data_IF_671011451127
#
_entry.id   IF_671011451127
#
_cell.length_a   1.000
_cell.length_b   1.000
_cell.length_c   1.000
_cell.angle_alpha   90.00
_cell.angle_beta   90.00
_cell.angle_gamma   90.00
#
_symmetry.space_group_name_H-M   'P 1'
#
loop_
_entity.id
_entity.type
_entity.pdbx_description
1 polymer ?
#
# COMPACT_ATOMS: atom_id res chain seq x y z
N UNK A 1 -4.40 -0.97 -16.50
CA UNK A 1 -3.91 -1.59 -15.66
C UNK A 1 -2.55 -1.81 -15.02
N UNK A 2 -1.19 -0.91 -15.93
CA UNK A 2 -0.53 -0.85 -15.56
C UNK A 2 0.14 -0.09 -14.92
N UNK A 3 -0.32 1.34 -14.22
CA UNK A 3 -0.23 2.09 -13.68
C UNK A 3 -0.83 1.40 -11.73
N UNK A 4 -2.02 0.91 -11.98
CA UNK A 4 -2.87 0.14 -10.96
C UNK A 4 -1.77 -0.88 -10.21
N UNK A 5 -0.90 -1.27 -11.32
CA UNK A 5 0.00 -2.62 -10.71
C UNK A 5 1.36 -2.04 -10.13
N UNK A 6 1.52 -1.02 -10.37
CA UNK A 6 2.95 0.14 -9.96
C UNK A 6 2.68 0.35 -8.91
N UNK A 7 1.06 1.01 -8.39
CA UNK A 7 0.94 1.63 -7.72
C UNK A 7 0.74 0.35 -6.27
N UNK A 8 0.37 -0.78 -6.66
CA UNK A 8 -0.16 -1.70 -5.93
C UNK A 8 1.60 -2.44 -5.44
N UNK A 9 2.22 -3.14 -6.56
CA UNK A 9 3.86 -2.69 -5.87
C UNK A 9 4.20 -1.90 -5.06
N UNK A 10 4.37 -0.64 -5.07
CA UNK A 10 4.70 0.07 -4.57
C UNK A 10 4.00 0.33 -2.98
N UNK A 11 2.36 0.00 -2.72
CA UNK A 11 1.76 -0.16 -1.53
C UNK A 11 2.37 -1.87 -0.57
N UNK A 12 2.62 -2.45 -1.59
CA UNK A 12 3.41 -3.84 -0.76
C UNK A 12 4.68 -3.73 0.15
N UNK A 13 5.40 -2.90 -0.70
CA UNK A 13 6.85 -2.34 -0.30
C UNK A 13 7.01 -1.58 1.10
N UNK A 14 5.90 -0.48 1.05
CA UNK A 14 5.11 -0.10 1.96
C UNK A 14 4.79 -0.06 2.96
N UNK A 15 3.88 -1.44 3.10
CA UNK A 15 3.25 -1.99 4.06
C UNK A 15 4.45 -3.06 4.66
N UNK A 16 5.18 -3.52 3.90
CA UNK A 16 6.20 -4.41 4.47
C UNK A 16 7.57 -3.66 5.34
N UNK A 17 7.57 -2.09 4.73
CA UNK A 17 8.63 -1.49 5.39
C UNK A 17 7.81 -0.76 6.85
N UNK A 18 6.65 -1.00 6.85
CA UNK A 18 5.99 -0.14 8.08
C UNK A 18 6.11 -1.56 9.18
N UNK A 19 5.62 -2.66 8.69
CA UNK A 19 5.80 -4.02 9.70
C UNK A 19 6.88 -4.41 9.70
N UNK A 20 7.86 -4.38 9.09
CA UNK A 20 9.56 -4.55 9.36
C UNK A 20 10.18 -3.54 10.12
N UNK A 21 9.75 -2.11 10.45
CA UNK A 21 9.99 -1.64 11.44
C UNK A 21 9.50 -1.20 12.40
N UNK A 22 8.57 -2.00 12.40
CA UNK A 22 7.47 -1.85 13.99
C UNK A 22 6.65 -0.42 13.59
N UNK A 23 6.18 -0.31 13.18
CA UNK A 23 6.01 1.43 13.04
C UNK A 23 5.41 1.70 13.95
N UNK A 24 5.39 2.61 15.26
CA UNK A 24 4.85 2.60 15.94
C UNK A 24 3.93 1.07 16.62
N UNK A 25 4.76 0.23 16.84
CA UNK A 25 4.48 -1.12 17.20
C UNK A 25 3.33 -1.66 16.92
N UNK A 26 2.97 -1.33 15.13
CA UNK A 26 2.30 -2.05 14.70
C UNK A 26 2.15 -3.88 14.16
N UNK A 27 3.30 -4.12 14.04
CA UNK A 27 3.97 -5.20 13.60
C UNK A 27 3.70 -5.89 14.86
N UNK A 28 3.98 -5.81 16.32
CA UNK A 28 3.73 -6.38 17.24
C UNK A 28 2.43 -6.19 17.97
N UNK A 29 2.02 -5.16 17.45
CA UNK A 29 0.33 -5.08 17.58
C UNK A 29 -0.25 -6.64 17.02
N UNK A 30 -0.13 -6.16 15.71
CA UNK A 30 -0.94 -7.56 14.55
C UNK A 30 -0.18 -8.90 15.27
N UNK A 31 1.11 -9.24 15.44
CA UNK A 31 1.30 -10.48 16.08
C UNK A 31 0.65 -10.78 17.16
N UNK A 32 0.11 -9.52 17.91
CA UNK A 32 -0.56 -10.61 19.53
C UNK A 32 -2.03 -10.44 19.09
N UNK A 33 -2.50 -10.38 18.03
CA UNK A 33 -4.00 -10.67 17.71
C UNK A 33 -3.97 -11.67 16.69
N UNK A 34 -5.42 -12.47 17.12
CA UNK A 34 -5.50 -13.34 16.20
C UNK A 34 -5.77 -13.00 14.88
N UNK A 35 -6.45 -11.95 14.34
CA UNK A 35 -6.91 -11.60 13.49
C UNK A 35 -5.83 -10.73 12.46
N UNK A 36 -4.52 -10.99 13.08
CA UNK A 36 -3.05 -10.14 12.59
C UNK A 36 -2.76 -9.92 11.33
N UNK A 37 -2.78 -11.24 10.40
CA UNK A 37 -2.99 -11.79 9.21
C UNK A 37 -4.04 -10.62 8.46
N UNK A 38 -5.20 -10.98 8.45
CA UNK A 38 -6.48 -10.28 8.39
C UNK A 38 -6.29 -8.97 7.91
N UNK A 39 -5.61 -8.08 9.29
CA UNK A 39 -5.23 -7.14 9.72
C UNK A 39 -4.20 -6.27 8.59
N UNK A 40 -3.50 -7.14 7.69
CA UNK A 40 -1.93 -7.05 7.08
C UNK A 40 -2.81 -7.38 6.01
N UNK A 41 -3.45 -8.06 5.34
CA UNK A 41 -4.04 -7.94 4.20
C UNK A 41 -4.75 -7.42 4.08
N UNK A 42 -5.66 -6.41 4.83
CA UNK A 42 -6.81 -5.28 4.45
C UNK A 42 -5.83 -4.08 4.37
N UNK A 43 -4.66 -3.23 5.29
CA UNK A 43 -3.82 -2.60 5.22
C UNK A 43 -3.14 -2.57 4.31
N UNK A 44 -2.71 -3.66 3.63
CA UNK A 44 -2.01 -3.90 2.21
C UNK A 44 -3.00 -3.47 0.98
N UNK A 45 -4.53 -3.89 1.03
CA UNK A 45 -5.32 -3.91 0.24
C UNK A 45 -5.90 -2.47 0.27
N UNK A 46 -5.99 -1.81 0.98
CA UNK A 46 -6.32 -0.08 1.28
C UNK A 46 -5.11 1.07 0.88
N UNK A 47 -3.95 0.37 1.26
CA UNK A 47 -2.84 1.18 0.54
C UNK A 47 -2.80 0.74 -1.06
N UNK A 48 -2.69 -0.42 -1.19
CA UNK A 48 -2.61 -0.73 -2.94
C UNK A 48 -3.53 0.08 -3.50
N UNK A 49 -5.01 0.21 -3.31
CA UNK A 49 -5.91 1.01 -3.38
C UNK A 49 -5.38 1.95 -3.74
N UNK A 50 -5.15 3.08 -2.70
CA UNK A 50 -4.50 4.20 -2.49
C UNK A 50 -3.55 4.68 -3.61
N UNK A 51 -2.35 3.99 -3.56
CA UNK A 51 -1.60 4.21 -3.98
C UNK A 51 -1.44 4.00 -5.75
N UNK A 52 -2.28 2.80 -6.15
CA UNK A 52 -3.02 2.94 -7.44
C UNK A 52 -3.67 4.06 -8.31
N UNK A 53 -4.38 4.31 -7.01
CA UNK A 53 -5.43 5.73 -7.81
C UNK A 53 -4.15 6.72 -7.34
N UNK A 54 -3.21 6.97 -7.07
CA UNK A 54 -2.38 8.06 -6.90
C UNK A 54 -1.34 8.01 -8.57
N UNK A 55 -1.24 6.54 -8.42
CA UNK A 55 -0.39 6.18 -9.84
C UNK A 55 -1.19 6.98 -11.15
N UNK A 56 -2.29 6.45 -11.58
CA UNK A 56 -3.07 6.80 -12.20
C UNK A 56 -3.57 8.41 -12.40
N UNK A 57 -3.78 9.41 -11.09
CA UNK A 57 -4.03 10.50 -10.96
C UNK A 57 -2.35 11.39 -12.08
N UNK A 58 -1.54 11.05 -11.37
CA UNK A 58 0.06 11.19 -11.94
C UNK A 58 0.31 11.07 -13.54
N UNK A 59 -0.61 9.62 -14.15
CA UNK A 59 -0.19 9.67 -15.44
C UNK A 59 -1.15 10.73 -16.29
N UNK A 60 -2.44 11.18 -15.41
CA UNK A 60 -2.85 12.12 -16.16
C UNK A 60 -2.93 13.52 -16.27
N UNK A 61 -2.19 14.18 -14.64
CA UNK A 61 -1.35 14.99 -14.80
C UNK A 61 -0.04 15.28 -15.53
N UNK A 62 0.39 14.13 -15.76
CA UNK A 62 1.84 14.52 -16.64
C UNK A 62 1.13 14.16 -18.20
N UNK A 63 -0.20 14.18 -18.64
CA UNK A 63 -0.50 14.04 -20.25
C UNK A 63 -0.33 15.51 -20.60
N UNK A 64 0.95 15.23 -21.97
CA UNK A 64 1.29 16.40 -22.56
C UNK A 64 0.16 16.65 -23.32
N UNK A 65 -0.10 18.45 -23.45
CA UNK A 65 -1.05 18.91 -23.94
C UNK A 65 -0.58 18.59 -25.56
N UNK A 66 -1.37 17.60 -26.49
CA UNK A 66 -0.99 18.16 -28.08
C UNK A 66 -1.78 19.12 -28.54
#
# INVERSE_FOLDING_TARGET
>A
MRHALIGFGIAILFVGALLGLDAKGLRTLMLASPDGVLAAGILTFAMGCTFSSVQMGVAIMLLPDK
#
